data_IF_671644274869
#
_entry.id   IF_671644274869
#
_cell.length_a   1.000
_cell.length_b   1.000
_cell.length_c   1.000
_cell.angle_alpha   90.00
_cell.angle_beta   90.00
_cell.angle_gamma   90.00
#
_symmetry.space_group_name_H-M   'P 1'
#
loop_
_entity.id
_entity.type
_entity.pdbx_description
1 polymer ?
#
# COMPACT_ATOMS: atom_id res chain seq x y z
N UNK A 1 -24.99 -22.79 6.40
CA UNK A 1 -23.58 -22.28 6.16
C UNK A 1 -22.80 -23.16 6.79
N UNK A 2 -22.25 -23.74 5.50
CA UNK A 2 -21.20 -24.60 5.94
C UNK A 2 -20.09 -23.77 6.69
N UNK A 3 -19.23 -24.60 7.69
CA UNK A 3 -18.71 -24.05 8.47
C UNK A 3 -16.88 -23.71 8.17
N UNK A 4 -16.52 -24.60 6.77
CA UNK A 4 -15.35 -24.68 6.32
C UNK A 4 -15.32 -24.09 5.13
N UNK A 5 -15.50 -23.57 4.35
CA UNK A 5 -15.74 -23.10 2.84
C UNK A 5 -14.16 -22.57 2.64
N UNK A 6 -13.15 -23.25 2.65
CA UNK A 6 -11.75 -22.85 1.95
C UNK A 6 -11.38 -21.61 0.88
N UNK A 7 -12.21 -22.02 0.28
CA UNK A 7 -12.60 -20.80 -1.07
C UNK A 7 -12.91 -19.15 -0.54
N UNK A 8 -14.28 -19.79 0.77
CA UNK A 8 -14.77 -18.17 1.11
C UNK A 8 -13.48 -17.49 2.24
N UNK A 9 -13.03 -18.20 2.80
CA UNK A 9 -11.64 -18.22 4.10
C UNK A 9 -10.96 -17.16 2.91
N UNK A 10 -10.07 -18.16 1.94
CA UNK A 10 -9.49 -17.09 0.62
C UNK A 10 -9.23 -16.22 0.34
N UNK A 11 -10.57 -16.32 -0.16
CA UNK A 11 -11.61 -14.78 -0.83
C UNK A 11 -11.37 -13.78 0.58
N UNK A 12 -11.96 -13.57 1.84
CA UNK A 12 -12.12 -13.06 2.62
C UNK A 12 -10.50 -12.41 2.87
N UNK A 13 -9.29 -13.22 2.85
CA UNK A 13 -8.14 -13.08 3.19
C UNK A 13 -7.02 -11.92 1.80
N UNK A 14 -7.61 -12.80 1.05
CA UNK A 14 -7.24 -11.67 -0.60
C UNK A 14 -7.93 -10.21 -0.14
N UNK A 15 -9.02 -10.49 -0.14
CA UNK A 15 -9.62 -8.42 0.55
C UNK A 15 -9.03 -8.04 1.39
N UNK A 16 -8.48 -8.74 2.05
CA UNK A 16 -7.96 -7.78 3.12
C UNK A 16 -6.82 -7.61 2.70
N UNK A 17 -5.38 -8.26 2.09
CA UNK A 17 -4.31 -8.04 1.58
C UNK A 17 -4.70 -6.81 0.64
N UNK A 18 -5.62 -6.87 -0.56
CA UNK A 18 -5.80 -6.37 -1.54
C UNK A 18 -6.39 -4.09 -0.88
N UNK A 19 -6.85 -4.58 0.68
CA UNK A 19 -7.05 -3.41 0.92
C UNK A 19 -6.05 -3.00 1.29
N UNK A 20 -5.12 -3.59 2.01
CA UNK A 20 -3.93 -3.29 2.83
C UNK A 20 -3.06 -2.50 1.29
N UNK A 21 -3.04 -2.89 0.31
CA UNK A 21 -1.96 -3.16 -0.59
C UNK A 21 -2.57 -1.51 -1.08
N UNK A 22 -3.74 -1.69 -1.29
CA UNK A 22 -4.41 0.11 -1.61
C UNK A 22 -3.88 0.92 -1.03
N UNK A 23 -4.41 1.24 0.75
CA UNK A 23 -3.56 2.03 1.62
C UNK A 23 -2.09 2.16 0.95
N UNK A 24 -0.91 1.23 0.44
CA UNK A 24 0.32 1.35 0.42
C UNK A 24 0.46 2.49 -0.62
N UNK A 25 -0.63 2.02 -1.80
CA UNK A 25 -0.39 2.18 -3.13
C UNK A 25 -1.34 4.43 -2.77
N UNK A 26 -2.20 4.31 -2.15
CA UNK A 26 -2.54 5.98 -1.64
C UNK A 26 -1.27 6.50 -0.68
N UNK A 27 -0.88 5.74 -0.56
CA UNK A 27 0.49 6.28 0.34
C UNK A 27 1.80 6.68 -0.50
N UNK A 28 1.93 6.22 -2.05
CA UNK A 28 3.02 6.36 -2.78
C UNK A 28 2.84 8.24 -3.04
N UNK A 29 3.94 8.88 -3.10
CA UNK A 29 5.57 8.52 -3.43
C UNK A 29 6.07 8.59 -1.71
N UNK A 30 5.29 8.61 -0.80
CA UNK A 30 5.86 8.64 0.46
C UNK A 30 6.05 7.21 1.67
N UNK A 31 5.24 6.12 0.79
CA UNK A 31 5.04 4.65 1.56
C UNK A 31 6.37 4.59 1.50
N UNK A 32 6.49 3.62 2.72
CA UNK A 32 8.14 2.82 2.32
C UNK A 32 8.22 1.75 1.85
N UNK A 33 9.73 2.05 1.39
CA UNK A 33 9.51 1.15 -0.36
C UNK A 33 9.75 -0.43 0.67
N UNK A 34 10.10 -1.00 1.66
CA UNK A 34 9.58 -1.99 1.78
C UNK A 34 8.03 -2.79 2.44
N UNK A 35 7.35 -1.46 2.61
CA UNK A 35 5.72 -1.95 2.43
C UNK A 35 5.12 -2.42 1.19
N UNK A 36 5.95 -1.27 0.01
CA UNK A 36 5.41 -1.40 -1.11
C UNK A 36 5.79 -2.94 -1.69
N UNK A 37 7.32 -3.29 -1.22
CA UNK A 37 7.34 -4.55 -1.77
C UNK A 37 6.92 -5.54 -0.81
N UNK A 38 6.56 -5.66 0.18
CA UNK A 38 5.75 -6.89 0.65
C UNK A 38 4.27 -6.89 0.23
N UNK A 39 4.02 -5.55 0.09
CA UNK A 39 2.27 -5.71 -0.77
C UNK A 39 2.20 -6.33 -2.07
N UNK A 40 2.98 -6.12 -3.09
CA UNK A 40 3.27 -6.61 -4.25
C UNK A 40 3.82 -8.33 -3.59
N UNK A 41 4.80 -9.14 -2.97
CA UNK A 41 4.88 -10.21 -2.93
C UNK A 41 3.34 -11.05 -2.28
N UNK A 42 2.69 -9.96 -0.87
CA UNK A 42 1.21 -10.65 -1.30
C UNK A 42 0.07 -10.47 -1.95
N UNK A 43 0.53 -9.84 -3.20
CA UNK A 43 -0.65 -9.72 -4.22
C UNK A 43 -0.28 -10.93 -5.16
N UNK A 44 0.97 -10.66 -5.24
CA UNK A 44 1.76 -12.02 -6.66
C UNK A 44 1.40 -13.43 -5.74
N UNK A 45 1.13 -13.91 -4.41
CA UNK A 45 0.64 -14.76 -3.98
C UNK A 45 -0.53 -14.90 -3.95
N UNK A 46 -1.35 -14.02 -3.69
CA UNK A 46 -3.37 -14.27 -4.34
C UNK A 46 -3.40 -13.88 -5.64
N UNK A 47 -2.63 -13.56 -6.41
CA UNK A 47 -2.86 -13.78 -8.56
C UNK A 47 -2.56 -15.46 -8.35
N UNK A 48 -1.32 -15.87 -7.64
CA UNK A 48 -0.85 -17.85 -8.09
C UNK A 48 -2.33 -18.41 -7.26
N UNK A 49 -2.85 -18.05 -6.39
CA UNK A 49 -3.66 -18.56 -6.06
C UNK A 49 -4.98 -18.78 -7.06
N UNK A 50 -5.51 -17.19 -7.32
CA UNK A 50 -6.37 -17.22 -8.40
C UNK A 50 -6.41 -18.21 -9.81
N UNK A 51 -5.04 -18.20 -10.15
CA UNK A 51 -4.86 -18.64 -11.70
C UNK A 51 -4.97 -19.99 -11.24
N UNK A 52 -5.34 -21.02 -10.11
CA UNK A 52 -5.32 -22.01 -10.13
C UNK A 52 -6.28 -22.59 -9.78
N UNK A 53 -7.10 -21.83 -8.95
CA UNK A 53 -8.37 -21.54 -8.51
C UNK A 53 -9.54 -22.50 -9.13
N UNK A 54 -10.05 -23.38 -9.17
CA UNK A 54 -11.31 -24.44 -9.72
C UNK A 54 -11.98 -24.89 -8.51
N UNK A 55 -13.13 -23.75 -8.69
CA UNK A 55 -13.87 -23.86 -7.70
C UNK A 55 -15.27 -23.93 -8.36
N UNK A 56 -16.19 -24.74 -8.42
CA UNK A 56 -17.26 -24.90 -9.73
C UNK A 56 -18.51 -23.83 -9.53
N UNK A 57 -18.10 -23.00 -8.08
CA UNK A 57 -19.03 -21.98 -8.27
C UNK A 57 -18.61 -20.81 -8.36
N UNK A 58 -17.75 -20.56 -8.66
CA UNK A 58 -17.14 -19.13 -9.48
C UNK A 58 -17.14 -19.37 -10.82
N UNK A 59 -17.15 -18.77 -11.77
CA UNK A 59 -17.15 -19.00 -13.57
C UNK A 59 -15.98 -18.12 -13.75
N UNK A 60 -15.32 -18.62 -14.74
CA UNK A 60 -13.74 -17.85 -15.42
C UNK A 60 -13.64 -16.42 -14.93
N UNK A 61 -14.77 -16.06 -15.87
CA UNK A 61 -14.88 -14.60 -16.09
C UNK A 61 -14.75 -13.75 -14.31
N UNK A 62 -15.45 -14.56 -13.65
CA UNK A 62 -15.29 -14.09 -12.20
C UNK A 62 -13.99 -14.05 -11.88
N UNK A 63 -13.42 -15.42 -11.85
CA UNK A 63 -11.74 -15.07 -11.09
C UNK A 63 -10.94 -14.44 -12.64
N UNK A 64 -11.14 -13.83 -13.51
CA UNK A 64 -10.59 -13.16 -14.43
C UNK A 64 -10.74 -11.49 -13.72
N UNK A 65 -12.23 -11.43 -14.05
CA UNK A 65 -12.38 -10.20 -13.16
C UNK A 65 -11.53 -9.94 -11.64
N UNK A 66 -11.04 -11.33 -10.68
CA UNK A 66 -10.29 -10.85 -9.76
C UNK A 66 -8.64 -10.40 -10.19
N UNK A 67 -8.21 -11.30 -11.43
CA UNK A 67 -6.86 -11.13 -11.22
C UNK A 67 -6.63 -9.84 -11.34
N UNK A 68 -7.65 -9.21 -12.55
CA UNK A 68 -7.63 -8.17 -13.73
C UNK A 68 -7.28 -7.32 -11.98
N UNK A 69 -8.00 -7.25 -10.53
CA UNK A 69 -8.28 -5.91 -9.62
C UNK A 69 -6.93 -6.28 -9.07
N UNK A 70 -5.92 -7.78 -8.56
CA UNK A 70 -5.18 -7.87 -8.26
C UNK A 70 -4.12 -7.14 -9.01
N UNK A 71 -3.97 -7.13 -10.56
CA UNK A 71 -2.66 -6.97 -11.46
C UNK A 71 -2.81 -5.47 -11.14
N UNK A 72 -4.09 -4.41 -11.39
CA UNK A 72 -4.30 -3.40 -11.66
C UNK A 72 -3.69 -2.52 -10.18
N UNK A 73 -3.80 -3.29 -8.61
CA UNK A 73 -2.88 -2.40 -7.78
C UNK A 73 -1.51 -2.73 -7.89
N UNK A 74 -1.19 -3.81 -8.52
CA UNK A 74 0.48 -4.37 -8.48
C UNK A 74 0.95 -3.53 -9.38
N UNK A 75 0.18 -3.07 -10.14
CA UNK A 75 0.92 -2.14 -11.65
C UNK A 75 2.00 -0.67 -11.14
N UNK A 76 0.85 -0.55 -9.64
CA UNK A 76 1.10 0.87 -9.14
C UNK A 76 2.40 0.69 -8.06
N UNK A 77 2.53 -0.48 -7.58
CA UNK A 77 3.76 -0.40 -6.45
C UNK A 77 4.81 -1.04 -7.13
N UNK A 78 4.53 -2.02 -8.62
CA UNK A 78 5.57 -2.18 -9.03
C UNK A 78 6.60 -1.08 -9.88
N UNK A 79 6.04 -0.02 -10.76
CA UNK A 79 6.07 1.04 -11.04
C UNK A 79 7.17 1.61 -9.66
N UNK A 80 6.44 1.87 -8.45
CA UNK A 80 7.24 2.15 -7.21
C UNK A 80 8.22 2.09 -6.69
N UNK A 81 8.11 1.23 -6.97
CA UNK A 81 9.76 -0.21 -6.60
C UNK A 81 10.74 -0.24 -7.90
N UNK A 82 10.19 -0.66 -9.02
CA UNK A 82 11.15 -0.25 -10.00
C UNK A 82 12.03 1.38 -10.31
N UNK A 83 11.20 1.94 -10.08
CA UNK A 83 11.45 3.41 -10.36
C UNK A 83 11.25 4.47 -9.01
N UNK A 84 11.82 4.27 -7.81
CA UNK A 84 11.41 4.94 -6.70
C UNK A 84 11.50 6.48 -6.77
N UNK A 85 10.51 6.82 -6.64
CA UNK A 85 11.04 8.72 -6.74
C UNK A 85 12.51 9.16 -6.19
N UNK A 86 12.83 10.54 -6.97
CA UNK A 86 14.44 10.75 -6.24
C UNK A 86 14.15 11.40 -4.54
N UNK A 87 14.96 11.04 -4.07
CA UNK A 87 14.80 11.45 -2.64
C UNK A 87 14.50 12.61 -2.20
N UNK A 88 13.48 13.22 -1.50
CA UNK A 88 13.38 14.85 -1.49
C UNK A 88 14.50 15.43 -0.95
N UNK A 89 14.82 16.17 -1.54
CA UNK A 89 16.49 16.30 -1.36
C UNK A 89 16.20 16.79 0.25
N UNK A 90 16.91 16.18 1.18
CA UNK A 90 17.18 16.76 2.95
C UNK A 90 17.95 18.29 2.40
N UNK A 91 17.63 19.41 1.70
CA UNK A 91 17.89 20.11 1.74
C UNK A 91 17.37 21.48 2.44
N UNK A 92 16.80 21.21 3.47
CA UNK A 92 17.25 21.92 5.09
C UNK A 92 18.20 22.05 5.49
N UNK A 93 18.95 23.36 4.80
CA UNK A 93 20.50 23.60 5.24
C UNK A 93 20.40 23.51 7.15
N UNK A 94 20.84 22.27 7.79
CA UNK A 94 20.58 22.64 8.80
C UNK A 94 21.76 23.58 10.01
N UNK A 95 20.85 24.96 9.77
CA UNK A 95 21.71 26.13 10.48
C UNK A 95 22.52 25.51 11.73
N UNK A 96 23.85 25.24 11.88
CA UNK A 96 24.22 24.86 12.98
C UNK A 96 23.50 25.36 14.09
N UNK A 97 23.35 24.57 15.22
CA UNK A 97 22.88 25.21 16.43
C UNK A 97 24.16 26.10 17.09
N UNK A 98 23.59 27.58 17.58
CA UNK A 98 24.77 28.28 18.21
C UNK A 98 24.22 27.56 19.53
N UNK A 99 24.61 26.92 20.35
CA UNK A 99 24.17 26.21 21.42
C UNK A 99 24.17 25.21 22.01
N UNK A 100 24.32 24.22 23.09
CA UNK A 100 23.89 23.03 23.66
C UNK A 100 22.30 23.44 24.42
N UNK A 101 21.97 22.97 23.20
CA UNK A 101 20.69 22.90 23.66
C UNK A 101 19.57 22.08 22.71
N UNK A 102 18.94 20.90 22.66
CA UNK A 102 18.20 20.29 21.97
C UNK A 102 17.19 20.68 20.83
N UNK A 103 16.97 21.29 19.34
CA UNK A 103 15.80 21.63 18.94
C UNK A 103 14.44 21.07 19.24
N UNK A 104 13.89 21.61 20.42
CA UNK A 104 11.54 21.94 20.07
C UNK A 104 11.53 21.93 18.94
N UNK A 105 11.46 20.97 18.32
CA UNK A 105 10.15 21.34 16.98
C UNK A 105 8.83 21.14 17.95
N UNK A 106 8.47 22.73 18.15
CA UNK A 106 7.50 22.87 18.74
C UNK A 106 6.79 23.22 17.13
N UNK A 107 5.76 21.90 17.15
CA UNK A 107 4.18 21.95 15.90
C UNK A 107 3.67 22.84 16.45
N UNK A 108 3.67 23.92 15.50
CA UNK A 108 2.73 25.30 15.67
C UNK A 108 1.02 24.46 14.91
N UNK A 109 0.10 24.05 15.81
CA UNK A 109 -0.85 22.93 15.40
C UNK A 109 -1.70 24.43 15.00
N UNK A 110 -1.81 25.66 15.51
CA UNK A 110 -2.67 26.76 15.18
C UNK A 110 -2.47 27.06 13.96
N UNK A 111 -1.34 27.59 13.60
CA UNK A 111 -1.23 27.76 12.17
C UNK A 111 -1.51 26.37 10.91
N UNK A 112 -1.21 25.37 11.42
CA UNK A 112 -1.78 24.44 10.42
C UNK A 112 -3.38 23.99 10.53
N UNK A 113 -4.15 24.66 11.47
CA UNK A 113 -5.60 24.73 11.45
C UNK A 113 -5.85 25.90 11.10
N UNK A 114 -5.66 26.87 10.80
CA UNK A 114 -5.65 28.32 9.90
C UNK A 114 -5.75 27.84 8.29
N UNK A 115 -4.21 27.00 7.93
CA UNK A 115 -3.95 26.75 6.57
C UNK A 115 -5.36 25.77 5.54
N UNK A 116 -6.02 24.88 6.88
CA UNK A 116 -7.02 24.08 6.35
C UNK A 116 -8.74 24.61 6.15
N UNK A 117 -8.89 25.34 6.50
CA UNK A 117 -10.06 26.39 7.02
C UNK A 117 -10.60 27.31 6.07
N UNK A 118 -9.68 27.15 4.39
CA UNK A 118 -10.15 27.97 3.53
C UNK A 118 -11.14 27.79 2.84
#
# INVERSE_FOLDING_TARGET
PDRDDPVHDFLAHAQRIMQDARLVVEALPNAEVFAAERSLRQLHGVHIVLLNLDDPRLSQEEIDGLIELVLGIGSSLETFVNSPPPPHNIGTATVPPSGPGRPRYALNLDRALELHTV
#
